data_IF_023572464644
#
_entry.id   IF_023572464644
#
_cell.length_a   1.000
_cell.length_b   1.000
_cell.length_c   1.000
_cell.angle_alpha   90.00
_cell.angle_beta   90.00
_cell.angle_gamma   90.00
#
_symmetry.space_group_name_H-M   'P 1'
#
loop_
_entity.id
_entity.type
_entity.pdbx_description
1 polymer ?
#
# COMPACT_ATOMS: atom_id res chain seq x y z
N UNK A 1 12.64 21.38 -18.77
CA UNK A 1 13.17 20.66 -18.23
C UNK A 1 12.26 19.72 -17.54
N UNK A 2 12.32 17.82 -18.09
CA UNK A 2 11.02 17.38 -17.94
C UNK A 2 10.86 16.53 -16.40
N UNK A 3 9.54 16.55 -15.80
CA UNK A 3 9.84 15.62 -14.42
C UNK A 3 10.29 14.77 -14.17
N UNK A 4 10.16 13.78 -15.32
CA UNK A 4 11.58 12.43 -15.75
C UNK A 4 12.32 12.62 -15.15
N UNK A 5 13.01 13.48 -15.41
CA UNK A 5 14.46 13.80 -15.14
C UNK A 5 14.49 14.30 -13.95
N UNK A 6 14.09 14.54 -12.94
CA UNK A 6 13.98 14.69 -11.80
C UNK A 6 13.55 13.91 -10.63
N UNK A 7 13.02 12.53 -11.58
CA UNK A 7 12.38 11.51 -10.71
C UNK A 7 13.58 10.35 -10.32
N UNK A 8 13.88 10.23 -9.18
CA UNK A 8 15.20 9.42 -8.65
C UNK A 8 15.44 7.77 -9.46
N UNK A 9 16.49 7.52 -10.16
CA UNK A 9 16.66 6.30 -10.20
C UNK A 9 16.65 5.38 -9.80
N UNK A 10 16.52 5.14 -8.19
CA UNK A 10 16.70 4.31 -7.57
C UNK A 10 15.22 4.22 -6.83
N UNK A 11 14.24 2.91 -6.55
CA UNK A 11 12.96 3.49 -5.61
C UNK A 11 13.65 3.19 -4.43
N UNK A 12 13.72 3.93 -3.43
CA UNK A 12 14.39 4.03 -2.43
C UNK A 12 12.86 3.47 -1.28
N UNK A 13 13.36 2.84 0.02
CA UNK A 13 12.32 2.76 0.83
C UNK A 13 11.63 4.28 1.43
N UNK A 14 12.44 5.50 1.54
CA UNK A 14 11.93 6.70 1.68
C UNK A 14 10.94 7.43 1.00
N UNK A 15 11.61 6.99 -0.65
CA UNK A 15 10.33 7.54 -1.03
C UNK A 15 9.19 6.94 -1.56
N UNK A 16 9.25 5.43 -0.89
CA UNK A 16 8.38 4.63 -0.79
C UNK A 16 6.77 5.59 0.59
N UNK A 17 7.60 5.69 1.62
CA UNK A 17 6.88 6.14 2.85
C UNK A 17 6.71 7.90 2.47
N UNK A 18 7.43 8.39 1.51
CA UNK A 18 7.18 9.29 0.93
C UNK A 18 6.14 10.00 0.23
N UNK A 19 5.50 9.30 -1.25
CA UNK A 19 5.19 9.07 -2.07
C UNK A 19 3.49 8.31 -1.05
N UNK A 20 3.56 7.44 -0.39
CA UNK A 20 2.73 7.15 0.26
C UNK A 20 2.01 7.96 1.03
N UNK A 21 2.75 9.16 1.73
CA UNK A 21 2.44 10.33 2.79
C UNK A 21 1.70 11.28 1.39
N UNK A 22 2.27 11.71 0.38
CA UNK A 22 1.54 12.46 -0.55
C UNK A 22 0.50 12.02 -1.01
N UNK A 23 0.62 10.77 -1.79
CA UNK A 23 -0.99 10.31 -2.20
C UNK A 23 -1.88 9.93 -1.37
N UNK A 24 -2.09 9.66 0.14
CA UNK A 24 -2.79 10.15 0.76
C UNK A 24 -3.25 11.04 1.15
N UNK A 25 -2.79 12.49 1.12
CA UNK A 25 -3.19 13.62 1.29
C UNK A 25 -3.98 13.66 -0.25
N UNK A 26 -3.34 13.49 -0.85
CA UNK A 26 -3.73 13.67 -2.76
C UNK A 26 -5.36 13.27 -2.57
N UNK A 27 -5.58 12.07 -2.35
CA UNK A 27 -6.20 10.99 -2.12
C UNK A 27 -7.75 11.92 -1.02
N UNK A 28 -7.20 12.07 -0.23
CA UNK A 28 -8.25 12.90 0.63
C UNK A 28 -9.22 14.26 -0.03
N UNK A 29 -7.87 15.11 -0.86
CA UNK A 29 -8.50 16.41 -1.36
C UNK A 29 -9.42 15.52 -2.50
N UNK A 30 -9.20 14.30 -3.51
CA UNK A 30 -9.96 14.22 -4.50
C UNK A 30 -11.78 13.68 -3.56
N UNK A 31 -11.10 13.25 -3.02
CA UNK A 31 -12.64 12.13 -1.97
C UNK A 31 -13.31 13.64 -1.49
N UNK A 32 -13.25 14.84 -0.87
CA UNK A 32 -14.11 15.58 -0.44
C UNK A 32 -14.29 16.99 -1.17
N UNK A 33 -13.93 16.83 -3.22
CA UNK A 33 -13.64 17.53 -4.18
C UNK A 33 -15.64 17.35 -4.73
N UNK A 34 -15.94 18.86 -4.53
CA UNK A 34 -17.80 18.30 -5.05
C UNK A 34 -17.54 17.69 -6.62
N UNK A 35 -16.49 17.59 -7.75
CA UNK A 35 -16.52 18.02 -8.62
C UNK A 35 -16.84 15.76 -9.11
N UNK A 36 -16.85 15.31 -8.51
CA UNK A 36 -17.13 13.24 -8.37
C UNK A 36 -15.48 12.41 -8.70
N UNK A 37 -15.00 13.50 -8.11
CA UNK A 37 -13.59 12.49 -8.80
C UNK A 37 -13.16 11.42 -7.68
N UNK A 38 -14.47 11.05 -7.15
CA UNK A 38 -14.10 9.31 -6.59
C UNK A 38 -13.72 8.19 -6.90
N UNK A 39 -13.76 8.25 -8.29
CA UNK A 39 -13.02 6.82 -8.75
C UNK A 39 -11.54 7.49 -8.76
N UNK A 40 -10.68 8.57 -8.74
CA UNK A 40 -9.60 8.86 -8.48
C UNK A 40 -8.70 8.91 -7.25
N UNK A 41 -10.10 9.36 -6.29
CA UNK A 41 -9.69 9.12 -4.70
C UNK A 41 -9.50 7.59 -4.27
N UNK A 42 -10.19 6.78 -4.74
CA UNK A 42 -10.46 5.18 -4.59
C UNK A 42 -8.73 4.83 -5.31
N UNK A 43 -8.73 5.07 -6.52
CA UNK A 43 -7.31 4.26 -7.26
C UNK A 43 -6.55 5.03 -6.43
N UNK A 44 -6.21 6.17 -5.77
CA UNK A 44 -4.85 6.56 -5.06
C UNK A 44 -4.91 5.59 -3.50
N UNK A 45 -6.55 5.75 -2.93
CA UNK A 45 -6.08 5.06 -1.48
C UNK A 45 -5.63 3.72 -1.59
N UNK A 46 -6.26 2.75 -2.89
CA UNK A 46 -5.81 1.63 -2.85
C UNK A 46 -4.30 1.52 -3.00
N UNK A 47 -3.75 2.45 -3.85
CA UNK A 47 -2.19 3.05 -4.06
C UNK A 47 -1.41 3.40 -2.36
N UNK A 48 -2.00 3.74 -1.51
CA UNK A 48 -1.59 4.03 -0.36
C UNK A 48 -1.33 2.96 0.19
N UNK A 49 -2.59 2.04 0.17
CA UNK A 49 -2.64 0.72 0.72
C UNK A 49 -1.41 -0.11 0.53
N UNK A 50 -1.32 -0.21 -0.61
CA UNK A 50 -0.27 -1.02 -1.76
C UNK A 50 1.25 -0.04 -0.53
N UNK A 51 0.82 0.90 -1.23
CA UNK A 51 2.64 1.51 -0.03
C UNK A 51 3.09 1.55 1.54
N UNK A 52 1.66 1.65 1.59
CA UNK A 52 1.95 0.88 3.15
C UNK A 52 1.97 -0.16 3.51
N UNK A 53 1.74 -1.28 3.00
CA UNK A 53 2.43 -3.08 3.45
C UNK A 53 3.58 -3.04 3.10
N UNK A 54 3.73 -2.75 1.50
CA UNK A 54 5.47 -2.49 1.17
C UNK A 54 6.22 -1.91 1.90
N UNK A 55 5.97 -0.63 2.62
CA UNK A 55 7.11 -0.12 3.93
C UNK A 55 7.08 -0.61 4.39
N UNK A 56 6.25 -1.34 5.51
CA UNK A 56 5.98 -2.39 6.82
C UNK A 56 6.95 -3.49 6.63
N UNK A 57 6.73 -3.67 4.81
CA UNK A 57 7.26 -5.19 5.24
C UNK A 57 8.92 -5.66 4.81
N UNK A 58 9.14 -3.74 4.18
CA UNK A 58 10.70 -3.52 4.26
C UNK A 58 11.62 -3.10 5.12
N UNK A 59 11.01 -2.47 6.25
CA UNK A 59 10.95 -2.01 7.52
C UNK A 59 11.43 -2.92 8.22
N UNK A 60 10.08 -4.32 8.41
CA UNK A 60 10.10 -5.10 8.90
C UNK A 60 11.65 -6.30 8.46
N UNK A 61 11.98 -6.56 7.53
CA UNK A 61 12.93 -7.27 6.72
C UNK A 61 14.52 -6.62 7.29
N UNK A 62 14.57 -5.29 7.50
CA UNK A 62 15.81 -4.31 7.80
C UNK A 62 16.12 -3.28 6.62
N UNK A 63 15.31 -3.54 5.77
CA UNK A 63 15.74 -2.22 4.83
C UNK A 63 16.31 -1.30 4.97
N UNK A 64 17.26 -0.27 5.01
CA UNK A 64 17.36 0.72 5.12
C UNK A 64 16.57 1.95 4.45
N UNK A 65 16.54 2.76 4.79
CA UNK A 65 15.71 4.08 4.09
C UNK A 65 16.20 4.79 2.99
N UNK A 66 17.68 4.91 2.72
CA UNK A 66 17.86 4.71 1.09
C UNK A 66 18.33 3.23 0.40
N UNK A 67 18.20 2.01 1.01
CA UNK A 67 17.84 0.46 0.32
C UNK A 67 17.01 0.81 -1.40
N UNK A 68 17.61 0.19 -2.66
CA UNK A 68 17.31 0.11 -3.46
C UNK A 68 16.32 -1.25 -3.06
N UNK A 69 14.61 -0.84 -2.58
CA UNK A 69 13.81 -2.16 -2.78
C UNK A 69 13.09 -2.46 -3.92
N UNK A 70 13.30 -1.44 -5.22
CA UNK A 70 12.72 -2.29 -6.09
C UNK A 70 13.52 -3.40 -6.51
N UNK A 71 14.96 -3.16 -6.38
CA UNK A 71 15.80 -5.06 -6.52
C UNK A 71 15.35 -5.78 -5.74
N UNK A 72 15.20 -5.65 -4.61
CA UNK A 72 14.63 -6.42 -3.30
C UNK A 72 13.87 -7.28 -3.62
N UNK A 73 12.33 -6.42 -4.16
CA UNK A 73 11.29 -7.21 -4.82
C UNK A 73 11.30 -8.13 -6.21
N UNK A 74 12.70 -8.36 -6.68
CA UNK A 74 13.07 -9.56 -7.62
C UNK A 74 13.34 -10.65 -6.89
N UNK A 75 14.12 -10.80 -5.66
CA UNK A 75 14.58 -11.55 -5.37
C UNK A 75 13.56 -12.41 -3.96
N UNK A 76 12.38 -12.06 -3.65
CA UNK A 76 11.43 -12.07 -2.51
C UNK A 76 11.05 -13.65 -3.21
N UNK A 77 11.08 -13.80 -4.43
CA UNK A 77 10.40 -14.78 -5.16
C UNK A 77 8.71 -14.35 -5.34
N UNK A 78 8.56 -13.16 -4.99
CA UNK A 78 7.36 -12.51 -5.80
C UNK A 78 7.00 -12.86 -7.80
N UNK A 79 7.88 -14.04 -8.44
CA UNK A 79 7.71 -13.99 -9.45
C UNK A 79 6.58 -15.27 -9.87
N UNK A 80 5.56 -13.73 -10.52
CA UNK A 80 4.44 -14.57 -11.34
C UNK A 80 2.97 -14.07 -10.33
N UNK A 81 3.21 -13.59 -9.08
CA UNK A 81 2.55 -12.61 -8.56
C UNK A 81 2.11 -11.48 -8.21
N UNK A 82 1.17 -11.05 -9.34
CA UNK A 82 0.93 -9.46 -9.38
C UNK A 82 1.68 -8.42 -7.97
N UNK A 83 2.73 -7.77 -8.66
CA UNK A 83 3.49 -6.75 -7.99
C UNK A 83 2.24 -5.65 -7.08
N UNK A 84 1.32 -5.42 -7.17
CA UNK A 84 -0.11 -4.90 -6.94
C UNK A 84 -0.69 -5.84 -5.89
N UNK A 85 -0.55 -6.94 -5.78
CA UNK A 85 -1.60 -7.96 -5.23
C UNK A 85 -1.13 -7.38 -3.70
N UNK A 86 -2.66 -7.08 -3.41
CA UNK A 86 -2.71 -6.71 -1.53
C UNK A 86 -2.61 -8.14 -1.42
N UNK A 87 -3.31 -9.39 -1.11
CA UNK A 87 -3.72 -9.96 -0.45
C UNK A 87 -2.32 -10.67 -0.55
N UNK A 88 -1.65 -10.81 -1.76
CA UNK A 88 -0.38 -11.57 -1.89
C UNK A 88 1.33 -10.89 -0.68
N UNK A 89 1.08 -9.19 -0.98
CA UNK A 89 2.00 -8.28 0.17
C UNK A 89 1.54 -8.72 2.09
N UNK A 90 0.26 -9.21 1.75
CA UNK A 90 -0.20 -9.12 3.29
C UNK A 90 0.32 -10.51 3.92
N UNK A 91 0.18 -11.21 3.06
CA UNK A 91 1.10 -13.19 3.17
C UNK A 91 2.15 -13.31 3.11
N UNK A 92 3.15 -12.09 2.82
CA UNK A 92 4.51 -12.20 2.53
C UNK A 92 5.04 -11.67 4.35
N UNK A 93 4.31 -10.46 4.39
CA UNK A 93 4.28 -9.67 5.94
C UNK A 93 4.19 -11.04 6.74
N UNK A 94 3.30 -10.98 6.84
CA UNK A 94 2.73 -12.25 7.71
C UNK A 94 3.23 -13.84 8.10
N UNK A 95 3.88 -14.24 6.79
CA UNK A 95 4.70 -15.30 6.84
C UNK A 95 6.39 -15.09 6.94
N UNK A 96 7.05 -13.51 6.84
CA UNK A 96 7.96 -13.56 6.78
C UNK A 96 7.97 -13.07 8.95
N UNK A 97 6.95 -12.54 9.60
CA UNK A 97 7.39 -12.10 10.83
C UNK A 97 7.20 -13.52 11.26
N UNK A 98 6.49 -14.67 11.15
CA UNK A 98 6.28 -15.56 11.89
C UNK A 98 7.45 -16.24 11.79
N UNK A 99 8.10 -16.57 10.60
CA UNK A 99 9.72 -16.98 10.26
C UNK A 99 10.56 -16.64 11.07
N UNK A 100 10.83 -15.55 11.05
CA UNK A 100 11.87 -14.52 12.00
C UNK A 100 11.67 -14.69 13.63
N UNK A 101 10.64 -15.23 14.11
CA UNK A 101 10.35 -15.23 15.57
C UNK A 101 9.26 -14.00 16.06
N UNK A 102 9.01 -13.27 15.13
CA UNK A 102 8.25 -11.93 15.33
C UNK A 102 7.14 -12.52 15.04
N UNK A 103 6.12 -13.08 15.38
CA UNK A 103 4.77 -12.72 15.10
C UNK A 103 4.11 -11.43 15.07
N UNK A 104 3.10 -11.33 14.36
CA UNK A 104 1.86 -10.19 14.82
C UNK A 104 0.93 -10.20 15.79
N UNK A 105 0.70 -9.65 16.54
CA UNK A 105 -0.15 -9.70 17.10
C UNK A 105 -1.36 -9.74 17.10
N UNK A 106 -2.33 -11.06 17.45
CA UNK A 106 -3.12 -11.70 16.74
C UNK A 106 -4.39 -10.78 16.32
N UNK A 107 -4.92 -9.68 17.37
CA UNK A 107 -6.01 -8.92 17.27
C UNK A 107 -5.37 -7.87 16.28
N UNK A 108 -4.45 -7.26 15.92
CA UNK A 108 -3.70 -6.47 14.92
C UNK A 108 -3.51 -7.31 13.56
N UNK A 109 -3.30 -8.98 13.32
CA UNK A 109 -3.21 -9.78 12.27
C UNK A 109 -4.62 -9.98 11.72
N UNK A 110 -5.61 -10.28 12.62
CA UNK A 110 -6.98 -10.34 12.28
C UNK A 110 -7.58 -9.14 11.82
N UNK A 111 -7.20 -7.88 12.27
CA UNK A 111 -7.79 -6.28 11.97
C UNK A 111 -7.37 -6.55 10.36
N UNK A 112 -5.80 -6.68 10.44
CA UNK A 112 -5.22 -6.35 9.29
C UNK A 112 -5.43 -7.34 8.04
N UNK A 113 -5.63 -8.69 8.38
CA UNK A 113 -6.15 -9.52 7.27
C UNK A 113 -7.61 -9.35 7.09
N UNK A 114 -8.95 -8.99 7.43
CA UNK A 114 -10.01 -8.49 6.88
C UNK A 114 -9.94 -7.45 6.13
N UNK A 115 -9.54 -5.85 6.38
CA UNK A 115 -9.20 -4.76 5.66
C UNK A 115 -8.42 -5.13 4.23
N UNK A 116 -7.51 -5.87 4.53
CA UNK A 116 -7.38 -6.47 2.90
C UNK A 116 -7.53 -7.02 2.58
N UNK A 117 -8.32 -7.54 2.56
CA UNK A 117 -9.73 -8.65 1.70
C UNK A 117 -10.64 -7.35 1.41
N UNK A 118 -11.16 -6.53 2.48
CA UNK A 118 -11.51 -5.50 1.80
C UNK A 118 -11.56 -4.60 0.50
N UNK A 119 -10.33 -4.31 0.86
CA UNK A 119 -9.38 -3.38 -0.05
C UNK A 119 -9.23 -4.47 -1.57
N UNK A 120 -8.35 -5.43 -1.32
CA UNK A 120 -9.01 -6.34 -2.65
C UNK A 120 -9.65 -6.34 -3.70
N UNK A 121 -10.83 -6.62 -2.87
CA UNK A 121 -12.37 -6.31 -3.45
C UNK A 121 -12.62 -4.97 -4.65
N UNK A 122 -12.04 -3.95 -3.64
CA UNK A 122 -12.97 -2.58 -4.11
C UNK A 122 -11.07 -2.11 -5.26
N UNK A 123 -10.09 -2.31 -5.00
CA UNK A 123 -8.78 -1.88 -5.95
C UNK A 123 -8.45 -2.89 -6.58
N UNK A 124 -7.84 -3.04 -7.34
CA UNK A 124 -6.71 -3.74 -8.84
C UNK A 124 -6.27 -2.75 -9.16
N UNK A 125 -4.51 -2.87 -9.53
CA UNK A 125 -4.28 -2.10 -10.88
C UNK A 125 -4.99 -1.85 -11.96
N UNK A 126 -5.63 -2.86 -12.53
CA UNK A 126 -6.31 -2.61 -13.70
C UNK A 126 -7.26 -1.59 -13.57
N UNK A 127 -7.77 -0.97 -12.73
CA UNK A 127 -8.23 0.01 -12.20
C UNK A 127 -7.72 1.37 -13.20
N UNK A 128 -6.27 1.27 -13.37
CA UNK A 128 -5.46 2.40 -14.28
C UNK A 128 -5.76 2.64 -15.39
N UNK A 129 -6.58 1.21 -15.98
CA UNK A 129 -6.94 1.40 -17.51
C UNK A 129 -8.74 1.15 -17.57
N UNK A 130 -9.34 0.75 -16.69
CA UNK A 130 -10.19 0.82 -16.97
C UNK A 130 -11.16 1.38 -15.57
N UNK A 131 -12.37 2.22 -16.62
CA UNK A 131 -12.99 3.19 -15.40
C UNK A 131 -13.95 2.40 -15.22
N UNK A 132 -14.47 2.54 -13.60
CA UNK A 132 -15.97 2.35 -13.12
C UNK A 132 -16.27 3.59 -12.75
N UNK A 133 -17.68 3.50 -11.70
CA UNK A 133 -17.97 4.21 -10.80
C UNK A 133 -18.44 3.69 -9.24
N UNK A 134 -17.35 4.46 -8.29
CA UNK A 134 -17.43 3.55 -7.30
C UNK A 134 -18.85 3.97 -6.36
N UNK A 135 -19.07 3.09 -5.28
CA UNK A 135 -20.10 4.02 -4.89
C UNK A 135 -19.38 4.65 -3.44
N UNK A 136 -20.07 5.52 -3.21
CA UNK A 136 -19.61 6.11 -1.94
C UNK A 136 -18.65 5.56 -0.76
N UNK A 137 -19.46 4.65 -0.60
CA UNK A 137 -18.89 3.17 -0.03
C UNK A 137 -17.64 2.69 0.09
N UNK A 138 -17.65 2.28 -1.11
CA UNK A 138 -16.33 1.61 -1.25
C UNK A 138 -15.04 2.40 -1.15
N UNK A 139 -15.11 3.84 -1.43
CA UNK A 139 -14.25 4.91 -1.32
C UNK A 139 -14.61 5.13 0.20
N UNK A 140 -15.60 5.06 0.96
CA UNK A 140 -15.12 5.20 2.79
C UNK A 140 -14.56 3.95 3.13
N UNK A 141 -14.66 3.03 2.70
CA UNK A 141 -14.05 1.81 3.48
C UNK A 141 -12.90 1.90 2.38
N UNK A 142 -11.67 1.99 1.96
CA UNK A 142 -10.99 2.28 1.22
C UNK A 142 -10.06 3.11 1.98
N UNK A 143 -10.59 4.59 2.27
CA UNK A 143 -10.30 5.49 3.55
C UNK A 143 -9.96 5.03 4.88
N UNK A 144 -10.78 4.44 5.58
CA UNK A 144 -11.10 3.74 6.79
C UNK A 144 -9.65 2.55 6.67
N UNK A 145 -9.64 2.27 5.57
CA UNK A 145 -8.55 1.26 5.52
C UNK A 145 -6.88 1.36 5.55
N UNK A 146 -7.17 2.37 4.76
CA UNK A 146 -5.57 3.17 4.48
C UNK A 146 -5.11 4.45 5.86
N UNK A 147 -6.13 4.73 6.77
CA UNK A 147 -6.10 5.24 7.57
C UNK A 147 -5.76 4.58 8.98
N UNK A 148 -6.38 3.22 8.62
CA UNK A 148 -6.05 2.16 9.93
C UNK A 148 -4.43 2.19 9.80
N UNK A 149 -4.24 1.46 8.30
CA UNK A 149 -3.21 1.32 8.16
C UNK A 149 -1.73 1.99 8.33
N UNK A 150 -2.04 3.52 7.91
CA UNK A 150 -1.28 5.04 8.78
C UNK A 150 -0.95 4.60 9.70
N UNK A 151 -2.09 4.60 10.88
CA UNK A 151 -1.88 4.58 12.40
C UNK A 151 -1.32 3.58 13.29
N UNK A 152 -1.29 2.63 11.92
CA UNK A 152 -0.82 1.12 12.54
C UNK A 152 0.67 0.71 12.16
N UNK A 153 1.11 1.55 11.46
CA UNK A 153 1.99 0.91 10.23
C UNK A 153 3.30 0.75 11.18
N UNK A 154 3.28 1.17 12.14
CA UNK A 154 4.47 0.74 13.28
C UNK A 154 4.40 -0.88 13.43
N UNK A 155 3.26 -0.89 14.24
CA UNK A 155 2.76 -2.12 14.45
C UNK A 155 3.12 -3.36 13.66
N UNK A 156 2.98 -3.01 12.62
CA UNK A 156 3.32 -3.97 11.29
C UNK A 156 4.33 -4.57 10.79
N UNK A 157 5.44 -3.89 11.51
CA UNK A 157 6.87 -3.75 10.87
C UNK A 157 7.39 -4.14 12.42
N UNK A 158 7.34 -3.14 14.19
CA UNK A 158 8.15 -3.92 15.04
C UNK A 158 7.96 -5.04 15.58
#
# INVERSE_FOLDING_TARGET
>A
MSLLNRVSPVESLQEIESAQSDRYWEAMALAVSDGGHSYGACYLLGYVIELAIKSAYYRFVGASPVADVGRHLQASGLKGRERHDLEAWYEILFSSRIQRGNPMDPVVAGAFKQRIQVAARHWREILRYRRAIPAESECNELLGIADWLIRNHRSLWS
#
